data_IF_721829785126
#
_entry.id   IF_721829785126
#
_cell.length_a   1.000
_cell.length_b   1.000
_cell.length_c   1.000
_cell.angle_alpha   90.00
_cell.angle_beta   90.00
_cell.angle_gamma   90.00
#
_symmetry.space_group_name_H-M   'P 1'
#
loop_
_entity.id
_entity.type
_entity.pdbx_description
1 polymer ?
#
# COMPACT_ATOMS: atom_id res chain seq x y z
N UNK A 1 7.58 17.18 -22.96
CA UNK A 1 6.57 17.36 -21.45
C UNK A 1 5.24 16.18 -20.50
N UNK A 2 5.04 15.47 -21.60
CA UNK A 2 4.40 13.70 -20.96
C UNK A 2 5.35 13.03 -20.64
N UNK A 3 6.36 13.06 -20.41
CA UNK A 3 7.18 12.22 -20.00
C UNK A 3 7.70 12.16 -18.67
N UNK A 4 7.71 13.57 -18.55
CA UNK A 4 8.33 13.87 -17.08
C UNK A 4 7.27 13.98 -15.97
N UNK A 5 5.62 13.80 -16.43
CA UNK A 5 4.96 13.06 -15.28
C UNK A 5 4.66 11.98 -14.82
N UNK A 6 5.20 10.61 -15.58
CA UNK A 6 5.32 9.81 -16.24
C UNK A 6 6.46 9.60 -14.99
N UNK A 7 7.76 10.07 -15.12
CA UNK A 7 8.84 10.05 -14.11
C UNK A 7 8.43 10.40 -12.66
N UNK A 8 7.92 11.53 -12.25
CA UNK A 8 7.67 12.00 -11.91
C UNK A 8 6.79 10.99 -10.52
N UNK A 9 6.03 10.41 -11.09
CA UNK A 9 4.79 9.25 -10.62
C UNK A 9 5.58 8.22 -10.05
N UNK A 10 6.58 7.78 -10.94
CA UNK A 10 6.88 6.58 -11.17
C UNK A 10 8.20 6.47 -9.74
N UNK A 11 9.06 7.21 -9.90
CA UNK A 11 9.93 7.76 -9.00
C UNK A 11 9.81 8.76 -7.42
N UNK A 12 8.55 8.96 -7.51
CA UNK A 12 8.08 10.16 -5.89
C UNK A 12 6.68 9.15 -6.06
N UNK A 13 5.85 9.19 -6.20
CA UNK A 13 4.32 9.13 -5.82
C UNK A 13 4.22 7.56 -5.12
N UNK A 14 4.45 7.02 -5.81
CA UNK A 14 4.57 5.65 -5.92
C UNK A 14 5.66 4.92 -4.92
N UNK A 15 6.60 5.52 -4.61
CA UNK A 15 7.36 4.95 -3.55
C UNK A 15 6.65 6.06 -2.15
N UNK A 16 6.47 6.78 -2.48
CA UNK A 16 6.13 7.72 -1.02
C UNK A 16 4.38 7.10 -0.74
N UNK A 17 3.96 6.73 -1.29
CA UNK A 17 2.44 5.82 -1.23
C UNK A 17 2.87 4.54 -0.70
N UNK A 18 4.08 3.73 -1.07
CA UNK A 18 4.22 2.06 -0.52
C UNK A 18 5.05 2.73 0.65
N UNK A 19 5.88 3.68 0.74
CA UNK A 19 6.38 4.06 2.39
C UNK A 19 5.13 4.10 3.30
N UNK A 20 4.77 4.73 3.19
CA UNK A 20 3.09 4.75 4.00
C UNK A 20 2.66 3.95 4.31
N UNK A 21 1.96 2.93 3.42
CA UNK A 21 0.88 2.05 3.50
C UNK A 21 1.94 0.88 4.05
N UNK A 22 3.38 0.83 4.04
CA UNK A 22 4.18 -0.14 4.60
C UNK A 22 4.42 0.19 5.85
N UNK A 23 4.17 1.17 6.40
CA UNK A 23 4.46 1.48 7.71
C UNK A 23 3.47 0.99 8.38
N UNK A 24 1.85 2.11 7.86
CA UNK A 24 0.82 1.38 8.48
C UNK A 24 0.79 -0.39 8.61
N UNK A 25 1.11 -1.16 7.80
CA UNK A 25 1.08 -2.74 7.67
C UNK A 25 1.63 -2.95 8.83
N UNK A 26 2.85 -2.82 9.28
CA UNK A 26 3.56 -2.90 10.23
C UNK A 26 3.09 -2.71 11.65
N UNK A 27 2.33 -1.40 12.22
CA UNK A 27 1.51 -1.00 13.11
C UNK A 27 0.26 -1.72 12.93
N UNK A 28 0.12 -2.13 12.02
CA UNK A 28 -1.64 -2.82 11.83
C UNK A 28 -1.19 -4.31 12.89
N UNK A 29 -0.19 -5.06 12.17
CA UNK A 29 0.43 -6.27 12.41
C UNK A 29 0.49 -5.96 14.01
N UNK A 30 1.63 -5.32 14.64
CA UNK A 30 1.76 -4.98 15.78
C UNK A 30 0.49 -4.93 16.74
N UNK A 31 -0.59 -3.72 16.11
CA UNK A 31 -1.73 -3.84 16.51
C UNK A 31 -2.96 -5.20 16.97
N UNK A 32 -2.54 -5.80 15.54
CA UNK A 32 -3.53 -6.97 15.79
C UNK A 32 -2.92 -8.13 16.84
N UNK A 33 -1.55 -8.24 16.55
CA UNK A 33 -0.80 -9.19 17.68
C UNK A 33 -0.94 -8.87 18.83
N UNK A 34 -0.93 -7.57 19.05
CA UNK A 34 -1.08 -7.26 20.52
C UNK A 34 -2.63 -7.44 21.18
N UNK A 35 -3.83 -7.46 20.12
CA UNK A 35 -5.01 -7.36 20.78
C UNK A 35 -5.11 -8.93 20.65
N UNK A 36 -4.30 -10.07 19.57
CA UNK A 36 -4.33 -11.46 19.88
C UNK A 36 -4.30 -11.81 21.18
N UNK A 37 -3.41 -11.20 21.75
CA UNK A 37 -2.49 -11.56 23.09
C UNK A 37 -3.58 -11.14 24.38
N UNK A 38 -4.44 -10.11 24.31
CA UNK A 38 -5.10 -9.30 25.21
C UNK A 38 -6.78 -9.79 24.77
N UNK A 39 -7.37 -9.60 23.97
CA UNK A 39 -8.81 -9.99 23.43
C UNK A 39 -9.30 -11.39 23.54
N UNK A 40 -8.29 -11.99 22.70
CA UNK A 40 -8.76 -13.21 22.21
C UNK A 40 -9.67 -13.14 20.97
N UNK A 41 -9.83 -11.82 19.77
CA UNK A 41 -10.45 -11.64 19.08
C UNK A 41 -9.06 -11.07 18.12
N UNK A 42 -9.09 -12.00 17.35
CA UNK A 42 -8.13 -12.10 16.18
C UNK A 42 -8.56 -11.08 15.01
N UNK A 43 -8.64 -9.90 14.50
CA UNK A 43 -9.33 -9.30 13.87
C UNK A 43 -8.19 -9.18 12.44
N UNK A 44 -8.45 -9.62 11.58
CA UNK A 44 -7.46 -10.41 10.31
C UNK A 44 -7.60 -9.43 9.43
N UNK A 45 -8.96 -8.74 9.57
CA UNK A 45 -9.65 -7.66 8.84
C UNK A 45 -8.55 -6.63 8.43
N UNK A 46 -8.09 -6.15 9.53
CA UNK A 46 -7.34 -5.04 9.59
C UNK A 46 -6.18 -5.25 8.55
N UNK A 47 -5.33 -5.92 9.46
CA UNK A 47 -3.93 -6.40 8.43
C UNK A 47 -4.00 -6.87 7.05
N UNK A 48 -5.49 -7.75 6.83
CA UNK A 48 -5.86 -7.94 5.42
C UNK A 48 -5.83 -6.46 4.02
N UNK A 49 -6.64 -6.10 4.99
CA UNK A 49 -6.99 -4.24 4.04
C UNK A 49 -5.85 -3.58 3.77
N UNK A 50 -4.75 -3.10 4.77
CA UNK A 50 -3.76 -2.70 4.70
C UNK A 50 -2.47 -3.63 3.62
N UNK A 51 -2.81 -5.07 3.62
CA UNK A 51 -1.60 -5.65 2.87
C UNK A 51 -2.61 -5.52 1.34
N UNK A 52 -3.62 -5.57 1.19
CA UNK A 52 -4.34 -5.07 -0.12
C UNK A 52 -3.92 -3.86 -0.48
N UNK A 53 -3.77 -2.96 -0.08
CA UNK A 53 -3.17 -1.48 -0.07
C UNK A 53 -2.19 -1.62 -0.21
N UNK A 54 -0.90 -2.16 0.27
CA UNK A 54 0.28 -2.18 -0.24
C UNK A 54 0.55 -3.20 -2.04
N UNK A 55 0.08 -4.18 -2.25
CA UNK A 55 -0.09 -5.35 -3.24
C UNK A 55 -0.70 -4.12 -4.31
N UNK A 56 -1.88 -3.08 -4.34
CA UNK A 56 -2.76 -2.30 -4.88
C UNK A 56 -1.64 -1.27 -5.08
N UNK A 57 -0.94 -0.62 -4.45
CA UNK A 57 0.33 0.34 -4.72
C UNK A 57 1.24 0.11 -5.86
N UNK A 58 1.78 -1.36 -5.33
CA UNK A 58 2.94 -1.91 -6.41
C UNK A 58 2.36 -2.38 -7.75
N UNK A 59 1.25 -2.73 -8.06
CA UNK A 59 0.47 -3.21 -9.08
C UNK A 59 -0.26 -1.69 -9.72
N UNK A 60 -0.40 -0.63 -9.36
CA UNK A 60 -0.95 0.51 -9.73
C UNK A 60 0.00 1.07 -10.96
N UNK A 61 1.39 1.41 -10.90
CA UNK A 61 2.69 1.43 -11.88
C UNK A 61 2.08 0.85 -13.42
N UNK A 62 2.20 -0.68 -13.26
CA UNK A 62 1.93 -1.74 -14.22
C UNK A 62 0.54 -1.40 -14.91
N UNK A 63 -0.23 -1.20 -14.08
CA UNK A 63 -1.77 -1.03 -14.78
C UNK A 63 -2.29 0.34 -15.16
N UNK A 64 -1.47 1.66 -14.70
CA UNK A 64 -2.06 2.96 -15.04
C UNK A 64 -1.39 3.49 -16.52
N UNK A 65 -0.50 2.88 -16.64
CA UNK A 65 0.24 3.13 -17.70
C UNK A 65 0.07 2.12 -18.88
N UNK A 66 -1.42 1.52 -18.86
CA UNK A 66 -1.79 0.12 -19.47
C UNK A 66 -3.22 0.86 -20.32
N UNK A 67 -3.60 1.61 -19.67
CA UNK A 67 -5.17 2.02 -19.53
C UNK A 67 -5.12 3.24 -19.91
N UNK A 68 -4.29 4.22 -19.62
CA UNK A 68 -4.11 5.73 -20.12
C UNK A 68 -3.15 6.10 -21.32
N UNK A 69 -4.14 5.69 -23.27
CA UNK A 69 -3.67 5.82 -24.26
C UNK A 69 -3.56 7.68 -24.31
N UNK A 70 -2.35 7.47 -24.57
CA UNK A 70 -1.51 9.22 -24.47
C UNK A 70 -2.50 10.03 -25.20
#
# INVERSE_FOLDING_TARGET
>A
MKGQIKTIVNDVVFPILDGVLGILLIVFITKSAISYKRNGEFDIIAPAVCLGGLLFVLTAPLYIWNIIPW
#
